data_IF_332741404315
#
_entry.id   IF_332741404315
#
_cell.length_a   1.000
_cell.length_b   1.000
_cell.length_c   1.000
_cell.angle_alpha   90.00
_cell.angle_beta   90.00
_cell.angle_gamma   90.00
#
_symmetry.space_group_name_H-M   'P 1'
#
loop_
_entity.id
_entity.type
_entity.pdbx_description
1 polymer ?
#
# COMPACT_ATOMS: atom_id res chain seq x y z
N UNK A 1 37.36 -7.72 -52.36
CA UNK A 1 36.83 -8.32 -51.33
C UNK A 1 37.13 -7.99 -49.96
N UNK A 2 36.71 -7.50 -49.42
CA UNK A 2 37.21 -6.94 -47.96
C UNK A 2 37.72 -7.99 -47.09
N UNK A 3 38.22 -8.04 -46.03
CA UNK A 3 38.58 -9.18 -44.97
C UNK A 3 37.49 -9.70 -43.48
N UNK A 4 36.20 -9.69 -43.82
CA UNK A 4 35.80 -10.32 -43.22
C UNK A 4 34.78 -10.63 -44.21
N UNK A 5 35.12 -12.03 -44.98
CA UNK A 5 34.45 -12.75 -45.76
C UNK A 5 34.03 -14.05 -44.97
N UNK A 6 32.89 -14.25 -44.38
CA UNK A 6 31.66 -14.12 -43.88
C UNK A 6 30.01 -14.67 -45.09
N UNK A 7 29.55 -15.75 -44.69
CA UNK A 7 28.52 -16.08 -45.53
C UNK A 7 27.53 -15.33 -44.25
N UNK A 8 26.82 -14.30 -44.47
CA UNK A 8 25.53 -14.24 -43.98
C UNK A 8 24.21 -14.50 -44.17
N UNK A 9 23.46 -15.14 -43.72
CA UNK A 9 22.41 -15.90 -43.53
C UNK A 9 21.27 -15.66 -42.51
N UNK A 10 20.16 -15.13 -42.72
CA UNK A 10 19.03 -14.98 -42.35
C UNK A 10 18.62 -15.86 -41.54
N UNK A 11 18.39 -16.30 -40.15
CA UNK A 11 17.81 -17.39 -38.91
C UNK A 11 16.91 -18.13 -39.67
N UNK A 12 15.62 -17.27 -40.00
CA UNK A 12 14.59 -17.97 -40.54
C UNK A 12 14.71 -18.93 -42.11
N UNK A 13 15.89 -18.67 -42.45
CA UNK A 13 16.63 -19.48 -44.11
C UNK A 13 17.05 -20.59 -43.20
N UNK A 14 17.82 -20.14 -42.42
CA UNK A 14 18.98 -21.55 -41.62
C UNK A 14 17.45 -22.90 -40.76
N UNK A 15 16.79 -21.87 -39.80
CA UNK A 15 15.38 -22.63 -39.26
C UNK A 15 14.41 -23.50 -40.30
N UNK A 16 14.13 -23.17 -41.93
CA UNK A 16 13.47 -23.42 -43.04
C UNK A 16 14.37 -24.95 -43.61
N UNK A 17 15.83 -24.70 -43.66
CA UNK A 17 16.21 -25.51 -44.55
C UNK A 17 16.76 -26.56 -43.01
N UNK A 18 17.14 -25.95 -42.03
CA UNK A 18 17.06 -27.28 -40.85
C UNK A 18 15.97 -28.08 -40.75
N UNK A 19 14.50 -27.52 -40.69
CA UNK A 19 13.33 -28.79 -40.64
C UNK A 19 13.02 -29.66 -41.87
N UNK A 20 13.51 -29.07 -43.22
CA UNK A 20 13.34 -29.58 -44.16
C UNK A 20 14.52 -30.86 -44.32
N UNK A 21 15.46 -30.86 -44.14
CA UNK A 21 16.48 -31.86 -43.89
C UNK A 21 16.26 -32.63 -42.28
N UNK A 22 15.89 -32.64 -41.81
CA UNK A 22 16.03 -33.48 -40.38
C UNK A 22 14.23 -33.08 -39.93
N UNK A 23 13.78 -34.48 -40.15
CA UNK A 23 12.32 -34.76 -39.57
C UNK A 23 11.94 -34.63 -38.20
N UNK A 24 13.20 -34.82 -37.75
CA UNK A 24 13.72 -34.70 -36.03
C UNK A 24 13.31 -33.37 -35.57
N UNK A 25 14.27 -32.80 -36.10
CA UNK A 25 14.37 -31.33 -35.86
C UNK A 25 13.04 -30.42 -36.15
N UNK A 26 12.16 -30.44 -37.44
CA UNK A 26 11.23 -30.09 -37.80
C UNK A 26 10.17 -30.35 -36.64
N UNK A 27 10.13 -31.61 -36.29
CA UNK A 27 9.15 -32.17 -34.95
C UNK A 27 8.96 -31.36 -34.38
N UNK A 28 10.95 -31.35 -33.64
CA UNK A 28 10.89 -30.70 -32.29
C UNK A 28 10.32 -29.15 -32.26
N UNK A 29 10.82 -28.44 -33.30
CA UNK A 29 10.44 -27.15 -33.57
C UNK A 29 8.51 -26.78 -34.09
N UNK A 30 8.30 -27.58 -34.26
CA UNK A 30 6.37 -27.70 -34.16
C UNK A 30 5.81 -27.79 -32.87
N UNK A 31 6.58 -28.62 -32.25
CA UNK A 31 6.22 -29.00 -30.71
C UNK A 31 6.48 -27.66 -29.75
N UNK A 32 7.64 -27.05 -30.16
CA UNK A 32 8.59 -26.17 -28.80
C UNK A 32 7.38 -24.85 -29.34
N UNK A 33 6.91 -24.74 -30.89
CA UNK A 33 5.99 -23.91 -31.06
C UNK A 33 4.87 -23.94 -30.39
N UNK A 34 3.97 -25.01 -30.64
CA UNK A 34 2.98 -25.56 -30.44
C UNK A 34 2.90 -25.58 -28.39
N UNK A 35 3.94 -25.87 -27.94
CA UNK A 35 3.93 -25.97 -26.63
C UNK A 35 4.04 -24.08 -26.28
N UNK A 36 4.73 -23.25 -26.70
CA UNK A 36 4.40 -21.89 -27.05
C UNK A 36 2.91 -21.11 -27.23
N UNK A 37 2.69 -21.44 -28.30
CA UNK A 37 1.29 -21.32 -28.57
C UNK A 37 -0.20 -21.53 -27.70
N UNK A 38 -0.02 -23.37 -27.49
CA UNK A 38 -0.59 -24.03 -26.33
C UNK A 38 -0.55 -23.80 -24.72
N UNK A 39 0.76 -23.51 -24.74
CA UNK A 39 1.11 -23.12 -23.49
C UNK A 39 -0.55 -22.16 -23.49
N UNK A 40 -1.15 -22.08 -22.49
CA UNK A 40 -2.29 -21.13 -21.68
C UNK A 40 -1.15 -20.07 -21.37
N UNK A 41 -0.87 -19.00 -22.16
CA UNK A 41 -1.02 -17.32 -21.67
C UNK A 41 -1.56 -17.41 -20.13
N UNK A 42 -0.80 -18.23 -19.22
CA UNK A 42 -1.43 -18.31 -17.79
C UNK A 42 -2.00 -17.34 -17.24
N UNK A 43 -3.40 -17.23 -17.59
CA UNK A 43 -4.25 -16.44 -16.61
C UNK A 43 -3.96 -16.45 -15.03
N UNK A 44 -3.57 -17.75 -14.60
CA UNK A 44 -2.78 -17.35 -13.27
C UNK A 44 -1.02 -16.90 -13.37
N UNK A 45 -0.79 -17.00 -14.39
CA UNK A 45 0.30 -15.78 -14.23
C UNK A 45 0.27 -13.86 -14.06
N UNK A 46 -0.92 -13.99 -14.72
CA UNK A 46 -1.56 -12.25 -14.90
C UNK A 46 -1.99 -12.14 -13.55
N UNK A 47 -2.32 -13.23 -12.53
CA UNK A 47 -3.20 -12.99 -11.21
C UNK A 47 -2.06 -12.84 -10.39
N UNK A 48 -1.29 -13.97 -10.72
CA UNK A 48 -0.04 -13.69 -9.21
C UNK A 48 0.75 -12.34 -9.56
N UNK A 49 0.85 -11.88 -10.79
CA UNK A 49 1.39 -10.64 -10.92
C UNK A 49 0.95 -9.36 -10.51
N UNK A 50 -0.81 -9.93 -10.63
CA UNK A 50 -1.46 -8.66 -9.77
C UNK A 50 -1.02 -8.70 -8.50
N UNK A 51 -1.41 -9.56 -8.15
CA UNK A 51 -1.33 -9.77 -6.70
C UNK A 51 0.40 -8.86 -6.61
N UNK A 52 1.00 -9.47 -6.57
CA UNK A 52 2.71 -9.20 -6.46
C UNK A 52 2.49 -7.66 -6.82
N UNK A 53 2.09 -7.28 -7.82
CA UNK A 53 1.84 -5.57 -7.85
C UNK A 53 0.70 -4.93 -6.80
N UNK A 54 0.05 -5.65 -5.96
CA UNK A 54 -1.41 -5.12 -5.08
C UNK A 54 0.13 -4.93 -4.23
N UNK A 55 0.27 -6.29 -3.22
CA UNK A 55 1.40 -6.41 -2.19
C UNK A 55 2.37 -5.34 -2.37
N UNK A 56 3.50 -5.31 -3.31
CA UNK A 56 4.26 -3.73 -3.48
C UNK A 56 3.73 -2.43 -3.16
N UNK A 57 2.30 -2.49 -3.71
CA UNK A 57 1.99 -1.14 -3.52
C UNK A 57 1.35 -1.20 -2.67
N UNK A 58 0.63 -1.87 -1.39
CA UNK A 58 0.49 -1.92 -0.01
C UNK A 58 1.32 -1.81 0.79
N UNK A 59 2.23 -1.93 0.81
CA UNK A 59 3.81 -2.25 1.20
C UNK A 59 4.31 -0.91 1.14
N UNK A 60 4.36 -0.21 0.02
CA UNK A 60 4.60 1.01 -0.04
C UNK A 60 3.47 2.12 0.65
N UNK A 61 2.24 2.03 0.64
CA UNK A 61 1.38 3.13 1.08
C UNK A 61 1.55 3.00 2.85
N UNK A 62 1.61 1.77 3.14
CA UNK A 62 1.73 1.78 4.52
C UNK A 62 3.02 1.89 5.15
N UNK A 63 4.05 2.30 4.66
CA UNK A 63 5.24 2.89 5.06
C UNK A 63 5.13 4.64 4.73
N UNK A 64 4.58 4.61 3.36
CA UNK A 64 4.78 6.12 3.14
C UNK A 64 3.46 7.17 3.81
N UNK A 65 2.26 6.17 3.91
CA UNK A 65 0.93 6.91 4.22
C UNK A 65 0.83 6.73 5.80
N UNK A 66 1.87 5.94 6.55
CA UNK A 66 0.94 5.23 7.84
C UNK A 66 -0.62 4.74 8.03
N UNK A 67 -0.81 3.80 7.07
CA UNK A 67 -1.87 3.48 6.93
C UNK A 67 -2.17 2.44 8.44
N UNK A 68 -2.96 2.33 8.80
CA UNK A 68 -4.18 1.85 10.06
C UNK A 68 -4.12 0.26 9.41
N UNK A 69 -3.94 -0.64 10.34
CA UNK A 69 -4.16 -2.21 10.18
C UNK A 69 -5.53 -2.14 10.24
N UNK A 70 -6.36 -1.65 9.76
CA UNK A 70 -7.77 -1.73 9.39
C UNK A 70 -7.66 -1.67 7.95
N UNK A 71 -7.06 -0.27 7.69
CA UNK A 71 -7.06 0.04 5.92
C UNK A 71 -5.90 -1.09 5.52
N UNK A 72 -5.12 -1.28 5.89
CA UNK A 72 -4.23 -3.04 5.81
C UNK A 72 -4.87 -3.83 5.37
N UNK A 73 -5.93 -4.28 6.22
CA UNK A 73 -6.97 -5.76 6.37
C UNK A 73 -8.15 -5.38 5.42
N UNK A 74 -8.64 -4.33 4.57
CA UNK A 74 -9.60 -4.00 3.78
C UNK A 74 -8.82 -3.84 2.42
N UNK A 75 -7.38 -3.18 2.79
CA UNK A 75 -7.29 -3.56 1.07
C UNK A 75 -6.57 -5.07 0.91
N UNK A 76 -5.83 -5.87 2.11
CA UNK A 76 -5.48 -7.09 1.60
C UNK A 76 -7.04 -8.18 1.19
N UNK A 77 -8.49 -7.97 1.78
CA UNK A 77 -9.85 -8.45 1.42
C UNK A 77 -9.97 -7.96 0.10
N UNK A 78 -9.61 -6.87 -0.45
CA UNK A 78 -10.21 -6.37 -2.16
C UNK A 78 -8.84 -7.12 -2.62
N UNK A 79 -7.74 -7.47 -2.27
CA UNK A 79 -6.59 -8.04 -3.19
C UNK A 79 -7.07 -9.49 -3.73
N UNK A 80 -7.36 -10.11 -2.16
CA UNK A 80 -8.11 -11.37 -2.21
C UNK A 80 -9.52 -11.38 -3.12
N UNK A 81 -10.17 -10.64 -3.10
CA UNK A 81 -11.42 -10.83 -4.07
C UNK A 81 -10.90 -10.86 -5.51
N UNK A 82 -10.18 -9.07 -5.78
CA UNK A 82 -9.55 -8.99 -7.02
C UNK A 82 -8.82 -10.62 -7.81
N UNK A 83 -8.63 -11.33 -7.13
CA UNK A 83 -7.77 -13.00 -7.61
C UNK A 83 -8.94 -14.18 -7.46
N UNK A 84 -10.24 -13.60 -6.87
CA UNK A 84 -10.98 -14.93 -6.39
C UNK A 84 -10.18 -16.10 -4.97
N UNK A 85 -9.67 -14.92 -4.53
CA UNK A 85 -9.03 -15.97 -3.40
C UNK A 85 -10.44 -16.04 -2.50
N UNK A 86 -10.93 -16.91 -1.66
CA UNK A 86 -11.21 -16.93 0.17
C UNK A 86 -10.89 -15.74 0.28
N UNK A 87 -12.13 -15.32 1.24
CA UNK A 87 -11.75 -14.27 2.71
C UNK A 87 -10.98 -14.74 3.53
N UNK A 88 -9.76 -14.99 3.66
CA UNK A 88 -8.80 -15.63 4.66
C UNK A 88 -8.64 -14.82 5.83
N UNK A 89 -8.94 -13.25 5.73
CA UNK A 89 -8.53 -12.37 6.59
C UNK A 89 -9.66 -12.35 7.98
N UNK A 90 -9.20 -12.31 9.07
CA UNK A 90 -10.24 -11.64 10.28
C UNK A 90 -11.37 -10.39 9.63
N UNK A 91 -12.31 -10.46 10.52
CA UNK A 91 -13.11 -9.69 10.10
C UNK A 91 -13.00 -8.57 10.38
N UNK A 92 -12.26 -7.83 11.21
CA UNK A 92 -12.00 -6.37 12.02
C UNK A 92 -10.35 -6.62 12.40
N UNK A 93 -9.67 -5.42 12.23
CA UNK A 93 -8.17 -5.22 12.59
C UNK A 93 -8.55 -4.45 13.77
N UNK A 94 -7.18 -4.66 15.02
CA UNK A 94 -7.04 -3.75 15.87
C UNK A 94 -6.49 -2.88 15.39
N UNK A 95 -6.58 -1.77 15.76
CA UNK A 95 -6.12 -0.06 15.32
C UNK A 95 -5.37 0.13 16.89
N UNK A 96 -4.47 -0.63 17.53
CA UNK A 96 -3.74 -0.36 18.84
C UNK A 96 -2.52 -0.83 18.21
N UNK A 97 -1.22 0.75 18.64
CA UNK A 97 -0.35 0.10 19.17
C UNK A 97 0.35 -0.75 19.92
N UNK A 98 1.29 -1.64 19.07
CA UNK A 98 1.92 -2.10 19.78
C UNK A 98 3.14 -2.25 20.83
N UNK A 99 2.23 -2.78 22.17
CA UNK A 99 1.90 -2.50 23.73
C UNK A 99 1.35 -2.01 24.56
N UNK A 100 -0.46 -1.64 23.99
CA UNK A 100 -1.70 -1.41 24.38
C UNK A 100 -1.97 -2.43 24.97
N UNK A 101 -2.40 -2.86 26.68
CA UNK A 101 -2.59 -4.02 27.30
C UNK A 101 -4.38 -4.27 26.52
N UNK A 102 -4.79 -3.68 26.16
CA UNK A 102 -6.11 -3.75 26.20
C UNK A 102 -6.95 -4.09 24.65
N UNK A 103 -5.70 -4.07 23.66
CA UNK A 103 -5.86 -4.77 22.37
C UNK A 103 -6.83 -3.91 21.60
N UNK A 104 -7.87 -2.54 22.00
CA UNK A 104 -8.88 -2.38 21.34
C UNK A 104 -8.99 -0.64 20.88
N UNK A 105 -9.79 -0.64 19.80
CA UNK A 105 -9.47 0.47 19.21
C UNK A 105 -10.40 1.41 20.01
N UNK A 106 -9.68 2.26 20.75
CA UNK A 106 -10.28 3.16 22.07
C UNK A 106 -11.04 4.27 21.12
N UNK A 107 -12.01 4.67 21.48
CA UNK A 107 -13.22 5.71 20.94
C UNK A 107 -12.41 6.94 20.89
N UNK A 108 -11.98 7.65 20.23
CA UNK A 108 -11.54 9.04 19.76
C UNK A 108 -12.30 9.85 20.44
N UNK A 109 -12.41 10.26 21.98
CA UNK A 109 -13.21 11.06 21.93
C UNK A 109 -12.45 12.63 22.41
N UNK A 110 -13.34 13.61 22.46
CA UNK A 110 -12.77 15.33 22.05
C UNK A 110 -11.55 15.26 24.17
N UNK A 111 -10.76 15.83 23.82
CA UNK A 111 -9.83 16.27 25.47
C UNK A 111 -10.61 16.69 26.24
N UNK A 112 -11.94 17.48 25.91
CA UNK A 112 -12.80 18.04 26.80
C UNK A 112 -13.56 17.35 27.61
N UNK A 113 -14.15 16.19 26.68
CA UNK A 113 -15.07 15.26 27.55
C UNK A 113 -13.99 14.09 28.31
N UNK A 114 -12.67 14.21 28.00
CA UNK A 114 -12.17 12.90 28.47
C UNK A 114 -11.70 13.86 29.79
N UNK A 115 -11.58 15.02 30.14
CA UNK A 115 -11.11 15.75 31.06
C UNK A 115 -12.64 16.08 31.90
N UNK A 116 -13.56 15.95 31.37
CA UNK A 116 -15.04 15.49 32.09
C UNK A 116 -15.21 14.26 32.69
N UNK A 117 -14.52 13.30 31.84
CA UNK A 117 -14.94 11.70 32.33
C UNK A 117 -13.78 11.80 33.76
N UNK A 118 -12.84 12.03 33.27
CA UNK A 118 -11.63 11.79 34.33
C UNK A 118 -11.66 12.53 35.61
N UNK A 119 -12.51 13.81 35.72
CA UNK A 119 -12.96 14.87 36.91
C UNK A 119 -11.98 15.27 36.91
N UNK A 120 -11.38 16.17 36.22
CA UNK A 120 -10.10 16.86 35.87
C UNK A 120 -10.85 18.16 35.79
N UNK A 121 -10.49 18.81 36.88
CA UNK A 121 -10.77 20.63 36.79
C UNK A 121 -10.30 21.66 36.00
N UNK A 122 -10.01 21.35 34.79
CA UNK A 122 -9.32 22.11 33.86
C UNK A 122 -9.92 22.40 32.64
N UNK A 123 -9.65 23.76 31.85
CA UNK A 123 -9.98 23.59 30.56
C UNK A 123 -10.02 22.94 29.35
N UNK A 124 -9.97 22.65 28.08
CA UNK A 124 -9.36 22.18 27.31
C UNK A 124 -8.17 22.69 26.91
N UNK A 125 -8.42 23.93 26.50
CA UNK A 125 -7.34 25.34 26.11
C UNK A 125 -6.03 24.75 27.59
N UNK A 126 -5.94 24.79 28.60
CA UNK A 126 -4.93 24.98 29.71
C UNK A 126 -4.62 23.57 29.23
N UNK A 127 -5.25 22.84 29.29
CA UNK A 127 -4.65 20.96 29.11
C UNK A 127 -3.88 21.35 27.35
N UNK A 128 -4.45 21.77 26.53
CA UNK A 128 -3.35 21.98 25.34
C UNK A 128 -2.25 22.79 25.60
N UNK A 129 -2.77 23.98 26.08
CA UNK A 129 -1.04 24.00 26.49
C UNK A 129 -0.02 23.65 27.34
N UNK A 130 -0.40 22.51 28.26
CA UNK A 130 0.68 21.96 28.93
C UNK A 130 1.00 20.93 28.08
N UNK A 131 0.40 19.96 27.42
CA UNK A 131 0.24 19.04 26.46
C UNK A 131 1.46 19.85 25.25
N UNK A 132 1.32 21.23 24.84
CA UNK A 132 2.33 21.75 24.01
C UNK A 132 3.81 21.74 24.66
N UNK A 133 3.74 22.45 25.81
CA UNK A 133 4.89 22.42 26.68
C UNK A 133 5.60 21.19 27.09
N UNK A 134 5.01 19.46 26.54
CA UNK A 134 5.49 18.40 26.57
C UNK A 134 5.66 17.70 25.59
N UNK A 135 5.43 19.09 24.27
CA UNK A 135 5.73 18.97 22.88
C UNK A 135 4.86 17.44 22.27
N UNK A 136 3.93 17.20 22.65
CA UNK A 136 3.15 16.45 22.18
C UNK A 136 2.13 16.93 20.78
N UNK A 137 1.53 18.65 21.14
CA UNK A 137 1.01 19.38 20.48
C UNK A 137 1.95 20.20 19.96
N UNK A 138 1.26 20.97 18.80
CA UNK A 138 1.62 22.21 18.13
C UNK A 138 0.51 23.25 17.82
N UNK A 139 0.68 24.45 17.55
CA UNK A 139 -0.15 25.20 16.90
C UNK A 139 0.33 25.48 15.17
N UNK A 140 -0.53 25.06 14.66
CA UNK A 140 -0.75 24.86 13.06
C UNK A 140 -1.58 26.05 12.62
N UNK A 141 -1.44 26.48 11.72
CA UNK A 141 -2.48 27.56 10.98
C UNK A 141 -2.84 27.04 9.31
N UNK A 142 -3.95 27.76 8.85
CA UNK A 142 -4.29 27.25 7.45
C UNK A 142 -5.16 28.66 6.88
N UNK A 143 -4.52 28.71 5.75
CA UNK A 143 -5.89 29.37 5.14
C UNK A 143 -7.42 28.95 5.14
N UNK A 144 -8.00 29.96 5.50
CA UNK A 144 -9.45 29.58 5.52
C UNK A 144 -10.46 30.92 5.24
N UNK A 145 -11.30 30.82 4.55
CA UNK A 145 -12.30 32.36 3.95
C UNK A 145 -13.25 32.30 5.00
N UNK A 146 -13.77 31.32 6.21
CA UNK A 146 -14.71 31.85 7.10
C UNK A 146 -13.78 32.34 8.71
N UNK A 147 -12.51 32.76 8.29
CA UNK A 147 -11.90 33.09 9.90
C UNK A 147 -11.08 34.87 9.44
N UNK A 148 -11.53 35.13 10.81
CA UNK A 148 -10.94 36.37 10.61
C UNK A 148 -9.59 36.32 10.65
N UNK A 149 -9.08 37.94 9.58
CA UNK A 149 -7.88 37.60 8.51
C UNK A 149 -7.36 36.32 7.43
N UNK A 150 -8.59 35.31 7.23
CA UNK A 150 -8.35 34.41 6.54
C UNK A 150 -7.29 33.40 6.95
N UNK A 151 -7.04 33.54 8.19
CA UNK A 151 -6.17 32.11 8.73
C UNK A 151 -6.87 31.62 10.27
N UNK A 152 -7.07 30.25 9.94
CA UNK A 152 -7.39 29.81 10.98
C UNK A 152 -6.28 28.90 11.74
N UNK A 153 -6.12 29.38 13.02
CA UNK A 153 -5.36 28.67 13.89
C UNK A 153 -6.00 27.39 14.58
N UNK A 154 -5.45 26.08 14.82
CA UNK A 154 -5.68 24.96 15.11
C UNK A 154 -4.54 24.75 16.23
N UNK A 155 -5.05 23.33 16.65
CA UNK A 155 -4.09 22.54 17.31
C UNK A 155 -3.68 21.07 16.58
N UNK A 156 -2.81 20.58 16.54
CA UNK A 156 -1.97 19.47 15.71
C UNK A 156 -1.26 18.99 16.77
N UNK A 157 -1.17 17.36 16.73
CA UNK A 157 -0.38 16.57 17.24
C UNK A 157 1.06 16.45 16.68
N UNK A 158 2.26 16.56 17.17
CA UNK A 158 3.43 16.46 16.59
C UNK A 158 3.56 15.01 16.86
N UNK A 159 4.30 14.67 15.73
CA UNK A 159 5.20 13.20 15.79
C UNK A 159 5.04 12.19 17.04
N UNK A 160 5.62 12.78 18.15
CA UNK A 160 5.65 12.55 19.67
C UNK A 160 4.04 12.02 20.11
N UNK A 161 3.09 13.40 19.75
CA UNK A 161 1.91 13.37 19.66
C UNK A 161 0.99 12.22 19.17
N UNK A 162 1.26 11.97 17.95
CA UNK A 162 0.63 10.80 17.32
C UNK A 162 0.75 9.09 17.88
N UNK A 163 1.62 9.20 19.06
CA UNK A 163 1.82 7.76 19.93
C UNK A 163 1.04 7.73 20.70
N UNK A 164 0.15 8.74 20.98
CA UNK A 164 -1.13 8.88 22.30
C UNK A 164 -2.35 9.09 21.03
N UNK A 165 -2.28 9.65 20.02
CA UNK A 165 -3.80 9.96 19.44
C UNK A 165 -3.61 10.37 17.79
N UNK A 166 -4.76 10.58 17.28
CA UNK A 166 -4.66 10.70 15.90
C UNK A 166 -4.78 11.96 15.27
N UNK A 167 -4.68 12.85 14.94
CA UNK A 167 -5.22 14.15 13.95
C UNK A 167 -6.36 13.81 13.14
N UNK A 168 -7.70 13.90 13.82
CA UNK A 168 -8.75 13.73 13.07
C UNK A 168 -9.50 15.20 12.25
N UNK A 169 -8.24 16.22 12.44
CA UNK A 169 -8.53 17.19 11.82
C UNK A 169 -7.49 17.44 10.70
N UNK A 170 -7.49 17.24 9.21
CA UNK A 170 -6.31 17.60 8.03
C UNK A 170 -6.02 19.00 8.46
N UNK A 171 -4.66 18.89 8.31
CA UNK A 171 -4.38 20.32 8.08
C UNK A 171 -4.52 21.19 6.52
#
# INVERSE_FOLDING_TARGET
GGAEQGTYVCKELVFAYAMWISPSFHLKVIRTFDRITSAPQTSSGMAADKMQAGVILLGFMRKELNLSNSSVLGACQKLQEAVGLPDLAPQYAIDAPAGAPDGSSRPTLALSALLKQHGIRMTANQAYQQLAKLGVVEHRERYSRSAINGIKKFWSLTAKGCMFGKNITSP
#
